data_IF_848104029298
#
_entry.id   IF_848104029298
#
_cell.length_a   1.000
_cell.length_b   1.000
_cell.length_c   1.000
_cell.angle_alpha   90.00
_cell.angle_beta   90.00
_cell.angle_gamma   90.00
#
_symmetry.space_group_name_H-M   'P 1'
#
loop_
_entity.id
_entity.type
_entity.pdbx_description
1 polymer ?
#
# COMPACT_ATOMS: atom_id res chain seq x y z
N UNK A 1 -12.81 -8.19 4.47
CA UNK A 1 -12.18 -9.16 3.78
C UNK A 1 -10.99 -9.29 4.53
N UNK A 2 -11.05 -10.95 4.65
CA UNK A 2 -10.16 -11.64 5.48
C UNK A 2 -8.80 -12.09 4.59
N UNK A 3 -7.54 -11.38 5.27
CA UNK A 3 -6.22 -11.67 5.41
C UNK A 3 -6.18 -13.15 4.81
N UNK A 4 -5.18 -13.69 3.94
CA UNK A 4 -4.86 -15.09 3.59
C UNK A 4 -4.31 -15.51 4.95
N UNK A 5 -4.67 -16.50 6.03
CA UNK A 5 -3.79 -16.53 6.95
C UNK A 5 -2.94 -17.91 6.60
N UNK A 6 -1.45 -17.36 7.13
CA UNK A 6 -0.95 -18.84 6.89
C UNK A 6 -1.16 -19.60 7.97
N UNK A 7 -1.59 -21.30 8.05
CA UNK A 7 -1.68 -21.71 8.94
C UNK A 7 -0.60 -22.69 9.31
N UNK A 8 0.48 -22.61 10.18
CA UNK A 8 1.39 -23.31 10.89
C UNK A 8 1.21 -24.57 11.15
N UNK A 9 -0.32 -24.75 11.80
CA UNK A 9 -0.48 -26.20 11.98
C UNK A 9 -1.21 -27.04 11.28
N UNK A 10 -1.90 -26.84 10.04
CA UNK A 10 -1.65 -27.25 9.03
C UNK A 10 -0.69 -27.98 8.26
N UNK A 11 0.10 -27.21 8.33
CA UNK A 11 1.63 -26.78 7.53
C UNK A 11 2.30 -27.49 7.50
N UNK A 12 2.76 -28.14 9.27
CA UNK A 12 3.38 -29.01 9.93
C UNK A 12 2.85 -30.48 9.86
N UNK A 13 1.41 -30.52 9.99
CA UNK A 13 0.86 -31.74 9.96
C UNK A 13 1.11 -32.38 8.58
N UNK A 14 1.26 -31.64 7.68
CA UNK A 14 1.79 -31.98 6.08
C UNK A 14 2.89 -32.40 6.20
N UNK A 15 3.76 -31.65 6.62
CA UNK A 15 5.19 -32.01 6.38
C UNK A 15 5.30 -33.53 7.07
N UNK A 16 4.65 -33.68 8.51
CA UNK A 16 4.87 -34.58 8.82
C UNK A 16 4.13 -35.88 7.99
N UNK A 17 3.37 -35.70 7.42
CA UNK A 17 2.67 -36.79 6.74
C UNK A 17 3.60 -36.64 5.39
N UNK A 18 4.68 -35.99 4.75
CA UNK A 18 5.52 -36.11 3.93
C UNK A 18 6.81 -37.13 4.86
N UNK A 19 6.53 -38.06 6.03
CA UNK A 19 7.51 -38.14 6.71
C UNK A 19 8.99 -37.09 7.16
N UNK A 20 8.75 -35.85 7.16
CA UNK A 20 10.02 -34.81 7.50
C UNK A 20 9.73 -35.00 9.56
N UNK A 21 10.55 -35.33 10.05
CA UNK A 21 10.26 -35.39 11.48
C UNK A 21 10.33 -33.90 12.16
N UNK A 22 9.64 -34.34 12.89
CA UNK A 22 8.47 -32.60 13.93
C UNK A 22 9.35 -31.58 14.51
N UNK A 23 10.53 -31.49 15.03
CA UNK A 23 11.20 -30.52 14.72
C UNK A 23 11.71 -29.86 13.67
N UNK A 24 12.26 -30.60 12.81
CA UNK A 24 12.75 -30.33 10.77
C UNK A 24 11.34 -29.47 10.60
N UNK A 25 9.92 -30.50 10.57
CA UNK A 25 8.58 -29.39 10.21
C UNK A 25 8.18 -28.05 10.76
N UNK A 26 8.89 -27.95 12.09
CA UNK A 26 8.73 -27.03 12.85
C UNK A 26 9.46 -25.57 12.56
N UNK A 27 10.76 -26.24 12.11
CA UNK A 27 11.90 -25.16 11.59
C UNK A 27 11.63 -24.72 10.04
N UNK A 28 10.81 -25.66 9.20
CA UNK A 28 10.43 -25.12 7.96
C UNK A 28 9.52 -23.93 8.30
N UNK A 29 8.26 -24.50 8.64
CA UNK A 29 7.23 -24.12 8.46
C UNK A 29 7.28 -22.23 9.43
N UNK A 30 8.58 -22.03 10.40
CA UNK A 30 8.70 -21.23 10.90
C UNK A 30 9.50 -20.49 10.16
N UNK A 31 10.13 -20.65 9.42
CA UNK A 31 11.40 -19.76 8.24
C UNK A 31 10.18 -19.14 7.21
N UNK A 32 8.89 -20.64 6.58
CA UNK A 32 7.97 -20.08 5.47
C UNK A 32 7.24 -18.36 6.67
N UNK A 33 7.06 -18.43 7.62
CA UNK A 33 5.97 -18.16 7.81
C UNK A 33 6.36 -16.87 8.07
N UNK A 34 8.01 -16.45 8.65
CA UNK A 34 8.95 -15.21 8.69
C UNK A 34 8.82 -14.66 7.52
N UNK A 35 9.34 -15.50 6.21
CA UNK A 35 9.66 -15.43 4.86
C UNK A 35 7.95 -14.32 4.52
N UNK A 36 7.10 -14.91 4.82
CA UNK A 36 5.07 -14.78 4.44
C UNK A 36 5.03 -13.35 5.05
N UNK A 37 5.61 -13.02 6.32
CA UNK A 37 5.35 -11.93 7.37
C UNK A 37 5.06 -10.87 6.67
N UNK A 38 6.41 -9.84 5.81
CA UNK A 38 6.73 -8.95 5.18
C UNK A 38 5.87 -9.15 4.17
N UNK A 39 5.26 -9.60 3.58
CA UNK A 39 4.88 -9.84 2.10
C UNK A 39 3.68 -8.78 2.48
N UNK A 40 3.76 -7.21 2.08
CA UNK A 40 2.43 -6.59 1.68
C UNK A 40 1.73 -7.14 0.87
N UNK A 41 0.27 -7.00 1.91
CA UNK A 41 -0.85 -7.62 0.52
C UNK A 41 -0.74 -6.67 -0.47
N UNK A 42 -1.16 -7.02 -1.48
CA UNK A 42 -1.50 -6.03 -2.48
C UNK A 42 -2.50 -5.27 -2.60
N UNK A 43 -3.32 -5.44 -1.51
CA UNK A 43 -4.66 -4.53 -1.50
C UNK A 43 -3.85 -3.09 0.25
N UNK A 44 -2.92 -3.59 0.55
CA UNK A 44 -2.33 -2.53 1.13
C UNK A 44 -1.57 -1.63 0.45
N UNK A 45 -1.03 -2.25 -0.36
CA UNK A 45 0.01 -1.47 -1.38
C UNK A 45 -0.89 -0.73 -2.57
N UNK A 46 -2.11 -0.88 -2.92
CA UNK A 46 -3.14 -0.63 -3.46
C UNK A 46 -3.78 0.74 -2.74
N UNK A 47 -4.15 0.56 -1.61
CA UNK A 47 -4.77 1.39 -0.48
C UNK A 47 -3.72 2.11 -0.47
N UNK A 48 -2.05 2.19 -0.78
CA UNK A 48 -1.32 3.57 -0.17
C UNK A 48 -1.03 4.24 -0.90
N UNK A 49 -1.04 3.31 -2.50
CA UNK A 49 -0.91 4.09 -3.77
C UNK A 49 -2.58 4.68 -3.83
N UNK A 50 -3.71 4.36 -3.59
CA UNK A 50 -4.71 5.38 -3.96
C UNK A 50 -4.94 6.38 -2.84
N UNK A 51 -4.15 6.45 -2.00
CA UNK A 51 -3.76 7.49 -1.13
C UNK A 51 -2.99 8.69 -1.25
N UNK A 52 -1.73 8.61 -1.67
CA UNK A 52 -0.92 8.85 -2.70
C UNK A 52 -1.22 9.56 -3.89
N UNK A 53 -2.03 9.01 -4.72
CA UNK A 53 -2.84 9.48 -5.84
C UNK A 53 -3.59 11.01 -5.61
N UNK A 54 -4.64 10.48 -4.32
CA UNK A 54 -5.28 11.56 -3.81
C UNK A 54 -4.57 12.62 -3.50
N UNK A 55 -3.45 12.76 -2.63
CA UNK A 55 -3.04 13.94 -2.53
C UNK A 55 -2.27 14.26 -3.66
N UNK A 56 -2.19 14.01 -4.96
CA UNK A 56 -1.51 14.41 -5.49
C UNK A 56 -2.58 15.22 -6.52
N UNK A 57 -3.67 14.39 -6.96
CA UNK A 57 -4.78 15.02 -7.23
C UNK A 57 -5.14 16.36 -6.64
N UNK A 58 -5.24 16.08 -5.12
CA UNK A 58 -5.31 17.46 -4.50
C UNK A 58 -4.09 18.66 -4.59
N UNK A 59 -3.11 18.70 -4.62
CA UNK A 59 -2.03 19.12 -4.29
C UNK A 59 -2.01 19.80 -5.85
N UNK A 60 -2.45 19.30 -7.31
CA UNK A 60 -2.45 19.30 -8.35
C UNK A 60 -3.84 20.81 -8.74
N UNK A 61 -4.70 20.59 -7.82
CA UNK A 61 -6.20 21.55 -7.72
C UNK A 61 -5.88 22.83 -7.15
N UNK A 62 -5.03 21.96 -5.90
CA UNK A 62 -4.19 23.83 -5.09
C UNK A 62 -3.86 24.62 -6.18
N UNK A 63 -2.96 24.10 -6.49
CA UNK A 63 -1.13 24.78 -7.55
C UNK A 63 -2.95 25.35 -8.72
N UNK A 64 -3.32 24.59 -9.02
CA UNK A 64 -4.07 25.08 -10.41
C UNK A 64 -4.53 26.02 -10.52
N UNK A 65 -5.56 26.24 -8.99
CA UNK A 65 -6.43 27.28 -8.53
C UNK A 65 -5.74 29.04 -8.52
N UNK A 66 -4.60 28.44 -7.37
CA UNK A 66 -3.42 29.09 -7.08
C UNK A 66 -2.74 30.20 -8.54
N UNK A 67 -2.50 29.62 -9.63
CA UNK A 67 -1.83 29.70 -10.67
C UNK A 67 -3.17 31.11 -11.34
N UNK A 68 -4.53 30.24 -11.43
CA UNK A 68 -5.30 31.15 -11.70
C UNK A 68 -5.70 32.30 -11.26
N UNK A 69 -5.80 32.47 -9.76
CA UNK A 69 -6.31 33.52 -9.18
C UNK A 69 -4.83 34.31 -9.09
N UNK A 70 -3.73 34.43 -9.46
CA UNK A 70 -2.27 35.14 -9.23
C UNK A 70 -2.83 35.80 -10.91
N UNK A 71 -3.15 34.97 -12.06
CA UNK A 71 -3.26 35.69 -13.57
C UNK A 71 -4.38 36.50 -13.54
N UNK A 72 -5.54 36.08 -12.74
CA UNK A 72 -6.41 36.73 -13.05
C UNK A 72 -6.39 38.02 -12.11
N UNK A 73 -5.80 38.07 -11.03
CA UNK A 73 -5.59 39.35 -10.40
C UNK A 73 -4.96 40.24 -11.15
N UNK A 74 -4.18 39.50 -11.83
CA UNK A 74 -3.02 40.57 -12.72
C UNK A 74 -4.17 41.24 -13.58
N UNK A 75 -4.82 40.31 -14.38
CA UNK A 75 -5.19 41.00 -15.66
C UNK A 75 -6.49 41.94 -15.22
N UNK A 76 -7.06 41.55 -13.98
CA UNK A 76 -8.66 42.45 -13.23
C UNK A 76 -7.81 43.84 -12.97
N UNK A 77 -6.20 43.91 -12.66
CA UNK A 77 -5.73 44.44 -12.48
C UNK A 77 -5.83 45.77 -13.57
N UNK A 78 -4.72 44.99 -14.42
CA UNK A 78 -4.51 45.76 -15.73
C UNK A 78 -5.93 46.23 -16.18
N UNK A 79 -7.13 46.15 -16.25
CA UNK A 79 -8.14 46.33 -16.73
C UNK A 79 -8.73 47.50 -16.13
N UNK A 80 -8.79 47.73 -14.29
CA UNK A 80 -8.86 48.66 -13.79
C UNK A 80 -7.63 50.04 -14.01
N UNK A 81 -6.75 50.00 -14.19
CA UNK A 81 -5.82 50.95 -14.29
C UNK A 81 -5.62 51.81 -16.02
N UNK A 82 -6.24 50.82 -17.41
CA UNK A 82 -5.72 51.08 -18.20
C UNK A 82 -7.27 51.69 -18.87
#
# INVERSE_FOLDING_TARGET
MTAPTFDTQASVTKLRSAGIDEPAANSIVEVVSDATSPLVTRDMLTTELSGLRADMYRALWIQGAGIVAVVGGIVGIAEVIG
#
